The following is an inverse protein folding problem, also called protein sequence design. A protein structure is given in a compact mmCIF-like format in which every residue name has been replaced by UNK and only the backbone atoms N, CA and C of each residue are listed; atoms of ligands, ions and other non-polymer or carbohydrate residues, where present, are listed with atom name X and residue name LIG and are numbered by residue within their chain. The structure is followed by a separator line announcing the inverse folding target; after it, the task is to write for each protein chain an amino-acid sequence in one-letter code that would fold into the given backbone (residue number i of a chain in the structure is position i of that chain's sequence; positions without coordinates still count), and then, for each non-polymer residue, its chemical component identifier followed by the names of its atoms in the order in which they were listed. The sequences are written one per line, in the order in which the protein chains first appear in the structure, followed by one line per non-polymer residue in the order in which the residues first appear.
data_IF_052375005903
#
_entry.id   IF_052375005903
#
_cell.length_a   1.000
_cell.length_b   1.000
_cell.length_c   1.000
_cell.angle_alpha   90.00
_cell.angle_beta   90.00
_cell.angle_gamma   90.00
#
_symmetry.space_group_name_H-M   'P 1'
#
loop_
_entity.id
_entity.type
_entity.pdbx_description
1 polymer ?
#
# COMPACT_ATOMS: atom_id res chain seq x y z
N UNK A 1 -8.48 -22.51 10.29
CA UNK A 1 -7.15 -22.17 11.00
C UNK A 1 -6.81 -20.72 10.39
N UNK A 2 -7.23 -19.62 11.08
CA UNK A 2 -6.94 -18.40 10.39
C UNK A 2 -5.85 -17.77 10.82
N UNK A 3 -4.83 -17.16 9.56
CA UNK A 3 -3.80 -16.98 9.63
C UNK A 3 -3.61 -15.52 9.75
N UNK A 4 -3.74 -14.78 11.44
CA UNK A 4 -3.86 -13.92 11.56
C UNK A 4 -2.73 -13.09 11.91
N UNK A 5 -2.07 -12.55 10.61
CA UNK A 5 -0.84 -11.46 10.84
C UNK A 5 0.05 -11.65 10.79
N UNK A 6 0.85 -12.78 10.11
CA UNK A 6 2.06 -13.33 9.34
C UNK A 6 2.39 -12.67 7.99
N UNK A 7 2.82 -11.35 7.71
CA UNK A 7 3.04 -11.03 5.74
C UNK A 7 3.70 -12.75 5.55
N UNK A 8 2.17 -12.77 4.52
CA UNK A 8 2.57 -14.16 3.37
C UNK A 8 4.00 -13.44 2.69
N UNK A 9 4.32 -12.79 2.29
CA UNK A 9 5.84 -12.26 1.92
C UNK A 9 6.42 -11.04 2.18
N UNK A 10 7.76 -10.87 2.50
CA UNK A 10 8.78 -9.56 2.92
C UNK A 10 9.45 -9.64 1.69
N UNK A 11 8.96 -8.43 1.57
CA UNK A 11 10.08 -7.30 0.09
C UNK A 11 11.38 -6.58 1.38
N UNK A 12 12.45 -7.10 1.50
CA UNK A 12 13.81 -6.01 1.94
C UNK A 12 13.58 -5.26 0.78
N UNK A 13 13.44 -3.79 0.86
CA UNK A 13 14.08 -2.44 -0.16
C UNK A 13 15.09 -1.63 0.08
N UNK A 14 15.97 -2.33 1.91
CA UNK A 14 16.41 -1.26 2.74
C UNK A 14 18.06 -1.07 1.72
N UNK A 15 18.15 0.47 1.29
CA UNK A 15 19.08 0.66 0.85
C UNK A 15 18.89 1.00 -0.78
N UNK A 16 17.74 1.18 -1.07
CA UNK A 16 16.35 1.50 -2.64
C UNK A 16 15.95 2.56 -2.30
N UNK A 17 17.15 4.17 -2.55
CA UNK A 17 16.16 5.05 -2.50
C UNK A 17 15.83 5.89 -3.79
N UNK A 18 15.46 4.94 -5.09
CA UNK A 18 15.16 4.93 -5.94
C UNK A 18 13.40 5.43 -6.07
N UNK A 19 13.09 5.51 -7.44
CA UNK A 19 11.32 4.73 -7.81
C UNK A 19 12.05 2.86 -7.70
N UNK A 20 12.22 2.63 -7.34
CA UNK A 20 12.26 0.94 -8.02
C UNK A 20 11.80 0.27 -7.03
N UNK A 21 11.78 0.67 -5.46
CA UNK A 21 11.35 -0.51 -4.09
C UNK A 21 9.89 -0.14 -4.40
N UNK A 22 9.25 0.96 -5.05
CA UNK A 22 7.60 1.45 -5.19
C UNK A 22 6.77 0.43 -6.06
N UNK A 23 8.09 0.27 -7.25
CA UNK A 23 7.64 -0.75 -8.97
C UNK A 23 7.44 -2.20 -7.95
N UNK A 24 8.78 -2.54 -7.53
CA UNK A 24 8.89 -3.99 -7.11
C UNK A 24 7.63 -4.54 -5.63
N UNK A 25 7.58 -3.31 -4.96
CA UNK A 25 6.43 -3.56 -4.56
C UNK A 25 4.81 -3.67 -4.60
N UNK A 26 5.06 -2.84 -5.82
CA UNK A 26 3.46 -3.24 -7.03
C UNK A 26 3.65 -4.35 -7.25
N UNK A 27 4.68 -4.79 -8.12
CA UNK A 27 4.88 -6.16 -8.89
C UNK A 27 3.93 -7.34 -8.24
N UNK A 28 4.71 -7.43 -6.86
CA UNK A 28 4.59 -8.50 -6.17
C UNK A 28 3.14 -8.41 -5.60
N UNK A 29 2.60 -7.50 -5.05
CA UNK A 29 1.64 -7.08 -4.98
C UNK A 29 0.48 -7.20 -6.03
N UNK A 30 0.73 -6.96 -7.16
CA UNK A 30 0.06 -7.86 -8.07
C UNK A 30 -0.13 -8.97 -8.66
N UNK A 31 1.17 -9.78 -8.31
CA UNK A 31 1.35 -11.11 -8.31
C UNK A 31 0.34 -11.83 -7.36
N UNK A 32 0.21 -11.17 -5.86
CA UNK A 32 -0.41 -11.69 -5.07
C UNK A 32 -2.49 -11.48 -5.22
N UNK A 33 -2.75 -12.95 -4.46
CA UNK A 33 -4.21 -12.34 -4.51
C UNK A 33 -5.13 -12.11 -3.47
N UNK A 34 -5.98 -11.83 -3.96
CA UNK A 34 -7.18 -10.67 -2.92
C UNK A 34 -7.05 -11.27 -1.66
N UNK A 35 -6.82 -10.36 -0.71
CA UNK A 35 -6.55 -10.74 0.81
C UNK A 35 -5.03 -11.34 1.35
N UNK A 36 -3.98 -11.92 0.83
CA UNK A 36 -2.73 -11.28 0.71
C UNK A 36 -1.93 -10.52 1.46
N UNK A 37 -1.48 -10.42 2.06
CA UNK A 37 -0.41 -9.33 3.08
C UNK A 37 0.92 -9.39 2.79
N UNK A 38 1.00 -7.87 1.91
CA UNK A 38 2.89 -7.75 1.99
C UNK A 38 3.44 -7.05 2.88
N UNK A 39 4.83 -7.55 3.75
CA UNK A 39 5.58 -6.75 4.23
C UNK A 39 6.65 -5.86 3.13
N UNK A 40 7.12 -4.70 3.37
CA UNK A 40 8.13 -3.95 2.93
C UNK A 40 8.49 -3.10 4.01
N UNK A 41 9.98 -3.35 4.20
CA UNK A 41 10.74 -2.78 4.39
C UNK A 41 11.90 -2.01 3.87
N UNK A 42 11.58 -1.07 4.34
CA UNK A 42 12.39 0.50 3.99
C UNK A 42 13.48 1.45 4.55
N UNK A 43 14.47 1.75 3.93
CA UNK A 43 15.25 2.73 5.74
C UNK A 43 15.27 4.20 5.04
N UNK A 44 14.09 4.44 3.83
CA UNK A 44 14.14 5.43 3.51
C UNK A 44 12.79 6.50 3.69
N UNK A 45 13.08 8.06 4.01
CA UNK A 45 11.83 8.83 4.61
C UNK A 45 11.14 8.87 3.28
N UNK A 46 11.45 8.77 2.20
CA UNK A 46 9.95 8.83 0.93
C UNK A 46 9.22 7.41 0.65
N UNK A 47 9.92 6.72 1.57
CA UNK A 47 9.33 5.04 1.26
C UNK A 47 7.95 5.31 2.26
N UNK A 48 6.99 6.40 2.90
CA UNK A 48 6.12 6.36 3.20
C UNK A 48 5.08 7.46 2.33
N UNK A 49 5.76 8.02 1.69
CA UNK A 49 4.77 8.78 0.64
C UNK A 49 4.54 8.18 -0.56
N UNK A 50 5.44 7.10 -0.92
CA UNK A 50 5.61 6.33 -2.00
C UNK A 50 4.18 4.70 -1.58
N UNK A 51 4.39 4.50 -0.47
CA UNK A 51 3.31 3.55 0.07
C UNK A 51 1.79 4.69 -0.14
N UNK A 52 1.94 5.19 0.73
CA UNK A 52 0.13 6.73 0.47
C UNK A 52 -0.17 6.51 -1.07
N UNK A 53 0.94 6.79 -1.83
CA UNK A 53 0.64 6.84 -3.40
C UNK A 53 -0.13 5.92 -3.82
N UNK A 54 0.62 4.63 -3.91
CA UNK A 54 0.90 3.03 -4.02
C UNK A 54 -1.11 2.87 -3.45
N UNK A 55 -1.37 2.95 -2.47
CA UNK A 55 -2.58 2.56 -1.47
C UNK A 55 -3.60 3.54 -2.19
N UNK A 56 -3.49 4.98 -2.59
CA UNK A 56 -4.45 5.55 -3.05
C UNK A 56 -4.78 4.87 -4.97
N UNK A 57 -3.75 5.12 -5.70
CA UNK A 57 -3.84 4.74 -7.04
C UNK A 57 -4.21 2.99 -7.24
N UNK A 58 -4.30 1.97 -6.57
CA UNK A 58 -4.28 0.78 -6.30
C UNK A 58 -5.34 0.67 -5.79
N UNK A 59 -5.99 1.18 -4.50
CA UNK A 59 -6.75 0.68 -3.77
C UNK A 59 -6.51 -0.20 -2.95
N UNK A 60 -5.40 -0.51 -2.88
CA UNK A 60 -4.79 -1.42 -1.54
C UNK A 60 -4.92 -1.07 0.08
N UNK A 61 -4.92 -1.53 0.89
CA UNK A 61 -5.17 -1.34 2.43
C UNK A 61 -4.09 -1.04 3.00
N UNK A 62 -3.35 0.07 3.57
CA UNK A 62 -2.21 -0.52 4.74
C UNK A 62 -2.70 -0.95 5.91
N UNK A 63 -2.31 -2.25 6.51
CA UNK A 63 -2.86 -2.80 7.35
C UNK A 63 -1.46 -2.17 8.49
N UNK A 64 -0.76 -1.93 8.50
CA UNK A 64 0.09 -1.64 9.78
C UNK A 64 1.21 -0.92 9.18
N UNK A 65 2.20 0.36 9.97
CA UNK A 65 3.28 0.87 9.62
C UNK A 65 3.95 0.97 11.08
N UNK A 66 5.26 0.76 11.18
CA UNK A 66 5.85 0.81 12.18
C UNK A 66 7.17 1.54 12.29
N UNK A 67 8.35 2.25 12.59
CA UNK A 67 9.24 2.65 12.50
C UNK A 67 10.48 1.31 13.42
N UNK A 68 11.44 0.69 13.35
CA UNK A 68 11.79 -0.25 13.77
C UNK A 68 13.70 0.60 13.30
N UNK A 69 14.25 0.88 14.69
CA UNK A 69 15.40 1.99 14.16
C UNK A 69 15.85 2.62 13.37
N UNK A 70 16.34 2.29 12.30
CA UNK A 70 16.52 3.83 10.81
C UNK A 70 15.58 2.48 9.85
N UNK A 71 14.64 1.51 9.88
CA UNK A 71 13.97 0.99 9.42
C UNK A 71 12.30 1.36 9.51
N UNK A 72 11.94 1.75 7.92
CA UNK A 72 10.19 1.48 7.74
C UNK A 72 9.76 0.40 7.59
N UNK A 73 8.77 0.00 8.59
CA UNK A 73 8.09 -1.65 8.04
C UNK A 73 6.54 -1.08 7.71
N UNK A 74 5.57 -1.27 6.00
CA UNK A 74 5.18 -1.02 6.15
C UNK A 74 4.16 -2.67 5.47
N UNK A 75 3.04 -3.00 6.25
CA UNK A 75 2.06 -4.33 5.93
C UNK A 75 0.77 -3.67 5.11
N UNK A 76 0.76 -4.15 4.01
CA UNK A 76 0.12 -3.85 2.94
C UNK A 76 -1.06 -5.32 2.45
N UNK A 77 -2.30 -4.91 2.56
CA UNK A 77 -3.11 -5.54 2.06
C UNK A 77 -4.15 -5.85 1.14
N UNK A 78 -3.71 -6.85 -0.33
CA UNK A 78 -4.62 -6.64 -1.35
C UNK A 78 -5.88 -6.51 -0.67
N UNK A 79 -7.14 -5.81 -1.34
CA UNK A 79 -8.21 -5.56 -1.55
C UNK A 79 -9.09 -5.71 -2.59
N UNK A 80 -9.92 -6.10 -2.43
CA UNK A 80 -10.79 -5.81 -3.75
C UNK A 80 -11.24 -4.49 -3.84
N UNK A 81 -11.03 -3.73 -5.35
CA UNK A 81 -11.26 -2.37 -5.88
C UNK A 81 -12.63 -1.89 -5.97
N UNK A 82 -13.52 -3.15 -6.11
CA UNK A 82 -14.81 -2.86 -5.97
C UNK A 82 -15.49 -2.20 -5.20
N UNK A 83 -14.99 -1.93 -4.20
CA UNK A 83 -15.70 -1.15 -2.83
C UNK A 83 -14.87 0.39 -2.97
N UNK A 84 -13.50 0.29 -3.59
CA UNK A 84 -13.14 1.54 -4.29
C UNK A 84 -13.93 2.71 -5.46
N UNK A 85 -14.56 1.55 -6.65
CA UNK A 85 -15.00 2.43 -7.37
C UNK A 85 -16.17 3.02 -6.85
N UNK A 86 -17.00 2.41 -5.97
CA UNK A 86 -18.31 2.81 -5.76
C UNK A 86 -18.06 3.79 -4.54
N UNK A 87 -16.98 4.32 -3.67
CA UNK A 87 -16.64 5.03 -3.19
C UNK A 87 -16.06 6.11 -3.54
N UNK A 88 -15.02 6.03 -4.89
CA UNK A 88 -14.57 7.23 -5.35
C UNK A 88 -15.76 7.99 -6.39
N UNK A 89 -16.72 7.14 -6.70
CA UNK A 89 -17.76 7.98 -7.85
C UNK A 89 -18.64 8.98 -6.51
N UNK A 90 -18.95 8.39 -5.23
CA UNK A 90 -19.72 9.15 -4.49
C UNK A 90 -18.25 10.21 -4.23
N UNK A 91 -16.82 10.22 -3.83
CA UNK A 91 -16.03 11.11 -3.71
C UNK A 91 -16.35 12.57 -4.71
N UNK A 92 -15.99 12.04 -5.96
CA UNK A 92 -16.03 12.47 -6.97
C UNK A 92 -17.18 13.89 -7.60
N UNK A 93 -18.36 13.11 -6.86
CA UNK A 93 -19.41 13.17 -7.39
C UNK A 93 -19.74 15.15 -6.08
N UNK A 94 -18.82 15.19 -4.98
CA UNK A 94 -19.28 16.38 -4.54
C UNK A 94 -18.10 17.17 -4.84
N UNK A 95 -17.27 17.32 -5.08
CA UNK A 95 -15.92 18.50 -5.46
C UNK A 95 -16.51 19.21 -6.93
N UNK A 96 -17.38 19.08 -7.26
CA UNK A 96 -18.45 19.73 -8.53
C UNK A 96 -19.00 20.84 -7.92
N UNK A 97 -19.57 21.10 -6.68
CA UNK A 97 -21.27 21.91 -5.81
C UNK A 97 -20.30 23.14 -5.31
N UNK A 98 -19.04 22.98 -5.09
CA UNK A 98 -18.56 24.63 -4.59
C UNK A 98 -17.68 25.69 -5.43
N UNK A 99 -18.00 25.79 -6.63
CA UNK A 99 -17.74 27.12 -7.19
C UNK A 99 -19.31 27.38 -7.99
N UNK A 100 -19.68 28.23 -7.10
CA UNK A 100 -21.19 29.42 -7.73
C UNK A 100 -21.15 30.39 -6.91
#
# INVERSE_FOLDING_TARGET
MADDGEPKKVLDCSGLCCSLPLVEARMELDKMEIGQTLEVIANCPSAEENMNILTRLKGYELVRKWKEDDQFHFVIKKVIVIFWILRYLVVVSKQFIICS
#
